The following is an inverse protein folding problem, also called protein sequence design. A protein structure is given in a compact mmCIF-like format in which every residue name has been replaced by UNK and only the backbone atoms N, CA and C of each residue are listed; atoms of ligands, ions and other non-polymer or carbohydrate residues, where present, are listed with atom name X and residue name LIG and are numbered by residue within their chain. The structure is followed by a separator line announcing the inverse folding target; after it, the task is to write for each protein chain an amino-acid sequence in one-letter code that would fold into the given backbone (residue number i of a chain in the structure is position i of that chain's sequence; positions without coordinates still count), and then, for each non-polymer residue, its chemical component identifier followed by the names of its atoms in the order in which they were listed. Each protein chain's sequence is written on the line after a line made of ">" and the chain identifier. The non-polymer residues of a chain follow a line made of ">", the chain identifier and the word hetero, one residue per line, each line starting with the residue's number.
data_IF_855485709076
#
_entry.id   IF_855485709076
#
_cell.length_a   1.000
_cell.length_b   1.000
_cell.length_c   1.000
_cell.angle_alpha   90.00
_cell.angle_beta   90.00
_cell.angle_gamma   90.00
#
_symmetry.space_group_name_H-M   'P 1'
#
loop_
_entity.id
_entity.type
_entity.pdbx_description
1 polymer ?
#
# COMPACT_ATOMS: atom_id res chain seq x y z
N UNK A 1 -55.03 47.36 4.62
CA UNK A 1 -54.58 46.36 4.52
C UNK A 1 -53.55 46.25 5.11
N UNK A 2 -53.23 44.89 6.21
CA UNK A 2 -53.25 43.96 6.16
C UNK A 2 -51.88 43.47 6.09
N UNK A 3 -50.88 42.82 7.00
CA UNK A 3 -50.76 41.83 8.09
C UNK A 3 -49.49 42.15 8.57
N UNK A 4 -49.47 41.18 9.58
CA UNK A 4 -47.98 41.63 10.94
C UNK A 4 -47.33 40.13 10.52
N UNK A 5 -46.32 39.62 11.50
CA UNK A 5 -45.49 39.13 11.13
C UNK A 5 -45.70 37.58 11.27
N UNK A 6 -45.66 36.85 10.36
CA UNK A 6 -45.66 35.29 11.02
C UNK A 6 -45.25 34.38 11.68
N UNK A 7 -45.47 33.84 12.85
CA UNK A 7 -44.75 33.40 14.02
C UNK A 7 -43.84 32.03 13.47
N UNK A 8 -43.13 31.71 14.53
CA UNK A 8 -42.39 30.77 15.09
C UNK A 8 -43.31 29.37 15.34
N UNK A 9 -42.15 28.18 14.85
CA UNK A 9 -42.75 26.90 15.85
C UNK A 9 -43.59 25.81 14.64
N UNK A 10 -43.06 24.69 14.83
CA UNK A 10 -43.31 23.07 14.44
C UNK A 10 -42.45 22.15 14.14
N UNK A 11 -42.40 21.56 15.39
CA UNK A 11 -41.32 20.07 15.48
C UNK A 11 -42.28 19.09 15.49
N UNK A 12 -41.72 17.71 15.23
CA UNK A 12 -41.83 16.77 14.48
C UNK A 12 -43.45 15.67 14.49
N UNK A 13 -43.52 14.90 13.72
CA UNK A 13 -44.76 14.07 13.98
C UNK A 13 -45.49 13.35 12.70
N UNK A 14 -45.82 12.36 12.54
CA UNK A 14 -46.57 11.73 11.75
C UNK A 14 -46.37 11.95 10.05
N UNK A 15 -45.71 10.17 9.53
CA UNK A 15 -46.52 9.31 8.95
C UNK A 15 -45.32 8.06 9.31
N UNK A 16 -45.58 7.54 10.54
CA UNK A 16 -45.58 6.14 10.55
C UNK A 16 -46.99 5.41 10.41
N UNK A 17 -46.83 3.96 9.71
CA UNK A 17 -47.95 3.41 9.35
C UNK A 17 -48.63 3.21 7.83
N UNK A 18 -48.60 2.22 7.13
CA UNK A 18 -48.99 2.25 6.13
C UNK A 18 -47.67 1.77 4.81
N UNK A 19 -47.06 0.83 4.79
CA UNK A 19 -47.85 -0.45 4.65
C UNK A 19 -47.07 -1.61 4.87
N UNK A 20 -47.24 -2.80 5.67
CA UNK A 20 -46.86 -4.32 5.46
C UNK A 20 -48.22 -4.80 4.89
N UNK A 21 -47.87 -5.98 4.17
CA UNK A 21 -48.35 -6.34 3.32
C UNK A 21 -48.25 -5.50 1.56
N UNK A 22 -47.53 -6.29 0.93
CA UNK A 22 -47.03 -6.07 -0.94
C UNK A 22 -48.11 -6.19 -1.87
N UNK A 23 -49.13 -5.62 -1.90
CA UNK A 23 -49.85 -4.91 -2.84
C UNK A 23 -49.74 -3.70 -3.46
N UNK A 24 -49.36 -3.28 -4.80
CA UNK A 24 -49.52 -2.22 -4.85
C UNK A 24 -50.57 -1.89 -5.81
N UNK A 25 -51.77 -1.49 -5.37
CA UNK A 25 -52.99 -1.42 -5.38
C UNK A 25 -53.52 -0.55 -4.62
N UNK A 26 -53.73 1.30 -5.40
CA UNK A 26 -54.49 2.02 -4.69
C UNK A 26 -53.94 3.84 -4.14
N UNK A 27 -53.05 3.82 -5.11
CA UNK A 27 -52.32 5.22 -4.66
C UNK A 27 -52.92 6.37 -6.03
N UNK A 28 -53.36 7.77 -5.38
CA UNK A 28 -53.68 8.52 -6.74
C UNK A 28 -53.13 8.87 -7.46
N UNK A 29 -53.21 9.17 -8.81
CA UNK A 29 -51.93 9.65 -9.98
C UNK A 29 -51.54 10.50 -9.77
N UNK A 30 -51.41 11.32 -8.96
CA UNK A 30 -50.82 12.77 -8.10
C UNK A 30 -49.28 12.51 -6.99
N UNK A 31 -49.47 11.15 -6.70
CA UNK A 31 -48.55 10.40 -5.40
C UNK A 31 -47.48 9.65 -6.55
N UNK A 32 -47.66 8.80 -7.83
CA UNK A 32 -46.78 8.29 -8.38
C UNK A 32 -45.86 8.92 -9.16
N UNK A 33 -46.42 10.36 -9.52
CA UNK A 33 -45.38 11.63 -10.43
C UNK A 33 -44.46 12.13 -8.99
N UNK A 34 -44.81 12.03 -7.54
CA UNK A 34 -44.18 13.10 -6.67
C UNK A 34 -42.77 11.82 -6.42
N UNK A 35 -43.51 10.59 -6.18
CA UNK A 35 -42.49 9.26 -5.47
C UNK A 35 -41.52 9.01 -6.84
N UNK A 36 -41.87 9.29 -8.34
CA UNK A 36 -40.74 8.96 -9.86
C UNK A 36 -39.78 10.35 -9.36
N UNK A 37 -40.39 11.52 -9.26
CA UNK A 37 -39.86 12.40 -9.22
C UNK A 37 -38.43 12.73 -8.03
N UNK A 38 -39.00 12.29 -7.18
CA UNK A 38 -37.90 11.94 -5.80
C UNK A 38 -37.12 11.11 -5.95
N UNK A 39 -37.24 9.69 -6.74
CA UNK A 39 -36.74 8.87 -6.88
C UNK A 39 -35.73 9.52 -7.82
N UNK A 40 -35.83 10.08 -8.93
CA UNK A 40 -35.01 10.92 -9.92
C UNK A 40 -34.07 12.02 -9.55
N UNK A 41 -34.15 12.43 -8.27
CA UNK A 41 -33.33 13.60 -7.28
C UNK A 41 -32.76 13.29 -6.47
N UNK A 42 -32.51 11.96 -6.54
CA UNK A 42 -31.46 11.49 -5.51
C UNK A 42 -30.15 11.40 -6.58
N UNK A 43 -29.06 12.14 -7.06
CA UNK A 43 -27.91 11.56 -7.68
C UNK A 43 -27.57 10.47 -7.38
N UNK A 44 -28.48 9.92 -8.41
CA UNK A 44 -27.25 8.25 -8.56
C UNK A 44 -25.65 8.61 -8.75
N UNK A 45 -25.19 8.94 -7.81
CA UNK A 45 -23.75 8.59 -8.08
C UNK A 45 -23.35 7.21 -8.13
N UNK A 46 -23.70 7.17 -9.86
CA UNK A 46 -22.72 5.97 -10.30
C UNK A 46 -21.72 6.34 -9.69
N UNK A 47 -20.65 5.35 -9.25
CA UNK A 47 -19.51 5.78 -8.64
C UNK A 47 -18.58 5.71 -9.97
N UNK A 48 -18.39 7.63 -10.45
CA UNK A 48 -17.39 7.77 -11.47
C UNK A 48 -16.19 6.97 -11.15
N UNK A 49 -16.27 5.83 -11.87
CA UNK A 49 -15.05 4.85 -12.21
C UNK A 49 -13.91 5.77 -11.82
N UNK A 50 -12.94 5.77 -11.24
CA UNK A 50 -11.75 6.80 -11.72
C UNK A 50 -11.39 5.87 -12.40
N UNK A 51 -10.79 6.51 -13.76
CA UNK A 51 -9.79 5.65 -14.46
C UNK A 51 -8.47 6.49 -14.32
N UNK A 52 -7.81 5.76 -13.56
CA UNK A 52 -6.53 5.94 -13.47
C UNK A 52 -5.51 5.65 -14.66
N UNK A 53 -5.66 5.70 -15.96
CA UNK A 53 -5.29 6.04 -17.11
C UNK A 53 -5.08 6.77 -18.05
N UNK A 54 -6.54 7.88 -17.57
CA UNK A 54 -5.91 9.55 -17.26
C UNK A 54 -4.77 9.97 -17.43
N UNK A 55 -4.18 9.25 -16.07
CA UNK A 55 -2.91 10.48 -14.93
C UNK A 55 -1.26 9.71 -15.89
N UNK A 56 -1.30 8.70 -16.56
CA UNK A 56 -0.14 8.30 -17.21
C UNK A 56 0.48 9.62 -17.91
N UNK A 57 2.13 9.91 -17.59
CA UNK A 57 2.68 11.03 -18.08
C UNK A 57 4.23 10.27 -18.67
N UNK A 58 4.84 11.11 -19.55
CA UNK A 58 6.34 10.70 -20.06
C UNK A 58 6.62 9.99 -18.98
N UNK A 59 7.30 8.99 -19.50
CA UNK A 59 8.03 7.84 -18.48
C UNK A 59 7.22 7.05 -17.41
N UNK A 60 5.97 7.09 -17.51
CA UNK A 60 4.77 6.20 -16.46
C UNK A 60 3.80 5.69 -16.98
N UNK A 61 3.60 4.92 -16.99
CA UNK A 61 2.54 4.07 -17.43
C UNK A 61 1.32 3.20 -15.81
N UNK A 62 1.92 4.47 -14.56
CA UNK A 62 1.40 4.09 -13.40
C UNK A 62 0.51 5.40 -13.43
N UNK A 63 -0.39 5.17 -12.82
CA UNK A 63 -1.68 6.70 -12.33
C UNK A 63 -0.54 7.59 -11.46
N UNK A 64 -0.06 8.72 -11.56
CA UNK A 64 0.28 9.69 -10.80
C UNK A 64 -1.20 10.29 -10.04
N UNK A 65 -0.95 10.17 -9.09
CA UNK A 65 -1.63 11.10 -7.79
C UNK A 65 -1.25 12.35 -7.30
N UNK A 66 -2.10 13.52 -6.93
CA UNK A 66 -1.80 14.32 -5.85
C UNK A 66 -2.33 13.81 -4.51
N UNK A 67 -1.46 13.67 -3.44
CA UNK A 67 -1.83 13.47 -1.93
C UNK A 67 -2.89 14.29 -1.29
N UNK A 68 -2.91 15.57 -1.67
CA UNK A 68 -3.98 16.64 -1.57
C UNK A 68 -5.72 16.27 -2.26
N UNK A 69 -5.67 15.39 -3.16
CA UNK A 69 -6.62 14.57 -3.94
C UNK A 69 -7.02 13.35 -2.91
N UNK A 70 -5.93 12.67 -2.11
CA UNK A 70 -6.34 11.29 -1.26
C UNK A 70 -6.59 11.33 0.26
N UNK A 71 -7.88 11.10 0.38
CA UNK A 71 -8.62 10.87 1.81
C UNK A 71 -7.63 9.37 1.75
N UNK A 72 -7.30 9.20 3.50
CA UNK A 72 -6.74 7.81 4.14
C UNK A 72 -8.21 6.94 3.43
N UNK A 73 -9.23 7.28 3.43
CA UNK A 73 -10.34 5.97 3.09
C UNK A 73 -9.97 6.09 2.11
N UNK A 74 -10.09 6.65 0.96
CA UNK A 74 -10.23 7.21 -0.26
C UNK A 74 -8.67 5.81 -1.16
N UNK A 75 -7.56 6.56 -0.36
CA UNK A 75 -6.48 5.71 -0.69
C UNK A 75 -6.42 4.35 -0.41
N UNK A 76 -7.05 3.84 0.88
CA UNK A 76 -7.42 2.16 1.17
C UNK A 76 -8.46 1.69 0.35
N UNK A 77 -9.60 2.76 0.06
CA UNK A 77 -10.30 1.53 -0.95
C UNK A 77 -9.75 1.53 -2.13
N UNK A 78 -8.96 2.41 -2.79
CA UNK A 78 -9.12 2.03 -3.91
C UNK A 78 -7.54 1.60 -4.40
N UNK A 79 -6.37 2.32 -3.26
CA UNK A 79 -5.11 1.81 -4.13
C UNK A 79 -4.55 0.41 -3.16
N UNK A 80 -5.36 0.51 -1.95
CA UNK A 80 -4.97 -0.95 -1.06
C UNK A 80 -6.09 -1.81 -1.43
N UNK A 81 -7.11 -1.78 -0.85
CA UNK A 81 -8.10 -2.77 -1.10
C UNK A 81 -8.28 -3.32 -2.81
N UNK A 82 -8.55 -2.16 -3.45
CA UNK A 82 -8.19 -2.29 -4.84
C UNK A 82 -6.67 -2.75 -5.71
N UNK A 83 -5.75 -3.19 -4.72
CA UNK A 83 -4.58 -3.58 -5.12
C UNK A 83 -3.97 -3.17 -6.22
N UNK A 84 -3.94 -1.87 -6.43
CA UNK A 84 -3.67 -0.93 -7.90
C UNK A 84 -2.44 0.01 -7.28
N UNK A 85 -1.29 -0.54 -7.50
CA UNK A 85 0.04 0.47 -7.98
C UNK A 85 -0.49 1.66 -8.34
N UNK A 86 0.67 2.98 -7.45
CA UNK A 86 0.15 3.97 -8.02
C UNK A 86 1.37 5.24 -8.06
N UNK A 87 1.85 5.76 -8.53
CA UNK A 87 2.88 7.00 -7.74
C UNK A 87 1.67 8.12 -7.11
N UNK A 88 2.35 8.27 -5.93
CA UNK A 88 1.85 9.51 -5.07
C UNK A 88 2.91 10.73 -5.42
N UNK A 89 2.19 12.07 -5.54
CA UNK A 89 3.05 13.47 -4.95
C UNK A 89 2.43 13.83 -4.34
N UNK A 90 3.58 14.69 -3.15
CA UNK A 90 2.98 15.18 -2.01
C UNK A 90 3.89 16.36 -2.09
N UNK A 91 3.64 17.45 -1.40
CA UNK A 91 4.05 18.65 -0.88
C UNK A 91 4.57 19.01 0.72
N UNK A 92 4.89 17.55 1.24
CA UNK A 92 5.14 16.87 2.45
C UNK A 92 5.50 15.68 2.41
N UNK A 93 6.33 15.10 3.63
CA UNK A 93 6.79 13.78 3.94
C UNK A 93 8.05 13.50 2.79
N UNK A 94 7.81 12.56 1.30
CA UNK A 94 8.63 12.32 0.78
C UNK A 94 9.78 13.69 -0.15
N UNK A 95 8.49 14.61 -0.52
CA UNK A 95 9.06 15.82 -0.98
C UNK A 95 10.17 16.77 0.24
N UNK A 96 9.61 16.65 1.39
CA UNK A 96 10.33 17.18 2.49
C UNK A 96 11.92 16.73 2.72
N UNK A 97 11.71 15.19 2.41
CA UNK A 97 12.87 14.66 2.37
C UNK A 97 13.85 14.55 1.35
N UNK A 98 13.13 14.86 0.27
CA UNK A 98 14.16 15.24 -0.95
C UNK A 98 14.69 16.28 -1.00
N UNK A 99 14.24 17.46 -0.82
CA UNK A 99 14.34 18.96 -0.25
C UNK A 99 15.55 19.03 0.80
N UNK A 100 15.36 18.05 1.85
CA UNK A 100 16.38 17.88 2.77
C UNK A 100 17.61 17.39 2.19
N UNK A 101 17.39 16.73 1.05
CA UNK A 101 18.46 15.55 0.79
C UNK A 101 19.52 16.78 -0.82
N UNK A 102 18.56 17.61 -1.51
CA UNK A 102 19.17 19.01 -2.08
C UNK A 102 19.88 19.69 -1.41
N UNK A 103 19.61 19.43 -0.09
CA UNK A 103 20.09 21.04 1.02
C UNK A 103 21.25 20.06 1.70
N UNK A 104 21.70 18.99 1.80
CA UNK A 104 22.79 17.95 2.21
C UNK A 104 22.88 17.17 3.63
N UNK A 105 21.07 17.87 3.61
CA UNK A 105 20.44 17.04 4.92
C UNK A 105 20.75 15.56 5.17
N UNK A 106 20.75 14.79 3.72
CA UNK A 106 21.39 13.84 3.53
C UNK A 106 22.81 13.09 2.80
N UNK A 107 23.69 13.76 3.37
CA UNK A 107 25.48 14.21 2.97
C UNK A 107 25.97 12.86 3.64
N UNK A 108 26.72 12.47 3.58
CA UNK A 108 27.14 11.77 4.07
C UNK A 108 28.26 11.83 5.51
N UNK A 109 28.31 13.04 5.61
CA UNK A 109 28.54 13.57 6.78
C UNK A 109 27.91 13.48 7.98
N UNK A 110 26.61 14.20 7.43
CA UNK A 110 25.61 13.90 8.64
C UNK A 110 25.10 12.84 8.62
N UNK A 111 24.88 11.51 7.69
CA UNK A 111 24.72 10.61 7.81
C UNK A 111 25.47 9.53 8.89
N UNK A 112 26.90 9.92 8.72
CA UNK A 112 28.38 9.11 9.56
C UNK A 112 27.89 9.89 10.94
N UNK A 113 27.86 11.26 10.71
CA UNK A 113 27.57 12.00 12.26
C UNK A 113 26.39 11.11 13.41
N UNK A 114 25.27 10.83 11.98
CA UNK A 114 24.42 10.27 13.25
C UNK A 114 24.10 8.66 13.60
N UNK A 115 25.06 7.93 12.53
CA UNK A 115 24.59 6.53 12.70
C UNK A 115 26.01 6.11 12.21
N UNK A 116 27.06 6.79 11.92
CA UNK A 116 28.31 6.02 11.01
C UNK A 116 28.81 4.56 11.97
N UNK A 117 28.62 4.39 13.05
CA UNK A 117 29.00 3.55 13.94
C UNK A 117 27.83 2.11 13.78
N UNK A 118 26.56 2.59 13.47
CA UNK A 118 25.53 1.08 13.52
C UNK A 118 26.19 0.13 11.99
N UNK A 119 25.56 -0.73 12.42
CA UNK A 119 25.97 -1.71 11.32
C UNK A 119 25.06 -2.07 9.97
N UNK A 120 25.57 -1.71 9.14
CA UNK A 120 24.43 -1.60 7.60
C UNK A 120 24.90 -2.84 6.80
N UNK A 121 23.94 -3.73 6.39
CA UNK A 121 24.28 -4.61 5.06
C UNK A 121 24.93 -4.03 4.12
N UNK A 122 26.30 -4.11 3.55
CA UNK A 122 26.47 -3.85 2.72
C UNK A 122 26.66 -4.76 1.41
N UNK A 123 26.31 -4.78 0.27
CA UNK A 123 26.54 -5.64 -0.70
C UNK A 123 27.69 -5.22 -1.96
N UNK A 124 28.30 -5.88 -2.41
CA UNK A 124 29.15 -5.82 -3.16
C UNK A 124 28.73 -6.41 -4.77
N UNK A 125 28.64 -6.27 -6.11
CA UNK A 125 28.81 -6.99 -7.13
C UNK A 125 29.47 -6.60 -7.83
N UNK A 126 30.05 -7.36 -8.75
CA UNK A 126 31.17 -7.54 -9.71
C UNK A 126 29.96 -7.07 -11.51
N UNK A 127 29.11 -7.80 -11.30
CA UNK A 127 27.55 -7.97 -12.42
C UNK A 127 26.97 -6.55 -12.16
N UNK A 128 26.31 -6.18 -13.08
CA UNK A 128 24.89 -5.22 -13.08
C UNK A 128 23.98 -5.24 -12.19
N UNK A 129 23.81 -6.65 -11.70
CA UNK A 129 22.78 -7.60 -11.24
C UNK A 129 22.95 -7.48 -9.47
N UNK A 130 22.75 -6.64 -8.62
CA UNK A 130 22.65 -7.22 -7.16
C UNK A 130 21.73 -8.15 -6.85
N UNK A 131 22.32 -9.25 -6.47
CA UNK A 131 21.15 -10.58 -7.09
C UNK A 131 21.37 -11.53 -5.81
N UNK A 132 20.95 -10.94 -4.15
CA UNK A 132 21.34 -11.69 -2.78
C UNK A 132 20.91 -12.97 -3.15
N UNK A 133 19.42 -13.12 -3.81
CA UNK A 133 18.53 -14.35 -3.59
C UNK A 133 18.75 -15.69 -4.31
N UNK A 134 19.20 -15.27 -5.52
CA UNK A 134 19.09 -15.88 -7.07
C UNK A 134 20.39 -16.56 -7.32
N UNK A 135 21.54 -16.48 -7.26
CA UNK A 135 22.97 -17.04 -7.41
C UNK A 135 22.78 -18.58 -7.68
N UNK A 136 21.90 -19.28 -6.87
CA UNK A 136 21.82 -21.19 -7.10
C UNK A 136 20.63 -20.72 -8.02
N UNK A 137 19.77 -20.04 -8.79
CA UNK A 137 18.57 -20.40 -9.22
C UNK A 137 18.60 -19.78 -11.05
N UNK A 138 19.57 -19.04 -11.24
CA UNK A 138 20.32 -18.75 -12.48
C UNK A 138 21.89 -18.93 -12.94
N UNK A 139 22.11 -19.98 -14.19
CA UNK A 139 23.73 -20.08 -14.68
C UNK A 139 24.46 -18.26 -15.09
N UNK A 140 23.64 -17.35 -15.09
CA UNK A 140 24.29 -16.07 -15.60
C UNK A 140 24.20 -15.38 -14.12
N UNK A 141 24.29 -15.63 -13.06
CA UNK A 141 23.86 -14.63 -12.06
C UNK A 141 25.05 -14.65 -11.35
N UNK A 142 25.87 -13.59 -10.84
CA UNK A 142 27.43 -13.83 -10.33
C UNK A 142 27.09 -13.55 -9.08
N UNK A 143 27.81 -14.15 -7.86
CA UNK A 143 27.66 -14.33 -6.62
C UNK A 143 27.70 -12.47 -5.76
N UNK A 144 26.97 -11.92 -5.02
CA UNK A 144 26.38 -10.81 -4.62
C UNK A 144 27.63 -11.13 -3.27
N UNK A 145 28.67 -10.53 -2.84
CA UNK A 145 29.21 -10.58 -1.65
C UNK A 145 28.68 -9.51 -0.48
N UNK A 146 28.21 -10.32 0.47
CA UNK A 146 27.17 -9.54 1.87
C UNK A 146 28.21 -9.38 3.04
N UNK A 147 28.18 -7.77 3.24
CA UNK A 147 28.95 -7.54 4.65
C UNK A 147 27.96 -7.10 5.53
N UNK A 148 28.56 -7.01 7.00
CA UNK A 148 27.85 -6.55 7.85
C UNK A 148 28.63 -5.31 8.57
N UNK A 149 28.73 -4.44 7.86
CA UNK A 149 30.32 -3.09 8.37
C UNK A 149 28.82 -1.60 8.74
N UNK A 150 30.11 -1.04 9.86
CA UNK A 150 29.31 0.22 9.86
C UNK A 150 29.09 1.07 8.33
N UNK A 151 28.09 1.89 8.95
CA UNK A 151 27.70 2.63 7.76
C UNK A 151 28.52 3.72 7.39
N UNK A 152 29.74 4.47 7.92
CA UNK A 152 31.13 5.27 7.96
C UNK A 152 32.06 4.35 7.10
N UNK A 153 31.48 2.85 6.86
CA UNK A 153 33.05 2.00 6.35
C UNK A 153 31.94 2.24 4.35
N UNK A 154 31.19 1.52 4.59
CA UNK A 154 30.22 2.02 3.59
C UNK A 154 30.48 2.78 2.87
N UNK A 155 30.19 4.47 3.42
CA UNK A 155 30.04 5.41 3.31
C UNK A 155 31.48 5.82 2.29
N UNK A 156 32.32 5.60 2.95
CA UNK A 156 33.36 5.64 2.53
C UNK A 156 33.66 4.50 1.23
N UNK A 157 33.83 3.35 1.13
CA UNK A 157 33.40 2.61 -0.09
C UNK A 157 33.22 3.31 -1.00
N UNK A 158 31.66 3.38 -0.31
CA UNK A 158 30.55 4.16 -1.71
C UNK A 158 31.35 5.77 -2.52
N UNK A 159 32.33 6.08 -1.69
CA UNK A 159 33.03 7.25 -2.24
C UNK A 159 34.01 7.33 -3.24
N UNK A 160 34.96 5.92 -2.89
CA UNK A 160 36.14 6.08 -3.28
C UNK A 160 36.67 4.62 -4.21
N UNK A 161 35.34 4.04 -4.58
CA UNK A 161 35.40 2.41 -5.48
C UNK A 161 34.13 2.15 -6.57
N UNK A 162 33.60 3.52 -6.60
CA UNK A 162 32.32 3.49 -8.30
C UNK A 162 32.82 2.81 -9.38
N UNK A 163 33.94 3.17 -9.66
CA UNK A 163 34.36 2.80 -11.26
C UNK A 163 34.76 1.24 -11.21
N UNK A 164 34.48 0.30 -10.06
CA UNK A 164 35.09 -1.19 -10.53
C UNK A 164 33.92 -2.13 -9.84
N UNK A 165 33.15 -1.86 -8.96
CA UNK A 165 32.54 -2.57 -8.27
C UNK A 165 30.97 -1.95 -8.05
N UNK A 166 30.07 -2.78 -8.16
CA UNK A 166 28.31 -2.24 -7.74
C UNK A 166 28.15 -2.57 -6.34
N UNK A 167 28.39 -1.03 -5.53
CA UNK A 167 28.00 -0.92 -4.00
C UNK A 167 26.81 -0.55 -3.54
N UNK A 168 25.91 -1.41 -2.90
CA UNK A 168 24.32 -1.15 -2.20
C UNK A 168 24.61 -1.51 -1.04
N UNK A 169 23.12 -0.66 -0.30
CA UNK A 169 22.67 -1.33 1.15
C UNK A 169 21.68 -1.34 0.96
N UNK A 170 21.19 -2.34 2.17
CA UNK A 170 19.65 -2.69 1.84
C UNK A 170 19.46 -3.03 3.71
N UNK A 171 19.04 -2.08 4.79
CA UNK A 171 19.47 -1.93 5.59
C UNK A 171 18.07 -1.74 6.38
N UNK A 172 17.54 -2.25 7.83
CA UNK A 172 16.83 -1.81 8.42
C UNK A 172 16.68 -0.37 9.09
N UNK A 173 15.85 0.37 9.00
CA UNK A 173 16.31 1.87 9.57
C UNK A 173 16.69 1.85 10.95
N UNK A 174 17.52 1.80 10.78
CA UNK A 174 18.41 2.67 12.46
C UNK A 174 17.58 3.49 13.27
N UNK A 175 17.28 3.53 14.71
CA UNK A 175 16.82 4.42 15.13
C UNK A 175 17.33 5.83 15.19
N UNK A 176 18.79 6.34 14.71
CA UNK A 176 19.08 7.60 14.47
C UNK A 176 18.98 8.23 13.40
N UNK A 177 18.68 7.19 12.72
CA UNK A 177 18.54 7.80 10.76
C UNK A 177 16.74 8.50 10.82
N UNK A 178 16.21 7.79 11.81
CA UNK A 178 14.48 7.83 12.19
C UNK A 178 14.13 9.52 12.21
N UNK A 179 15.04 10.29 12.29
CA UNK A 179 14.86 11.94 12.84
C UNK A 179 15.12 12.21 11.32
N UNK A 180 15.50 11.47 10.44
CA UNK A 180 15.86 12.44 9.17
C UNK A 180 14.38 12.03 8.20
N UNK A 181 13.63 10.84 8.61
CA UNK A 181 12.40 10.61 7.67
C UNK A 181 11.29 11.43 7.91
N UNK A 182 10.69 11.33 6.57
CA UNK A 182 9.11 11.30 6.54
C UNK A 182 8.61 10.75 7.21
N UNK A 183 7.22 11.77 7.64
CA UNK A 183 6.01 11.05 8.34
C UNK A 183 5.80 10.77 6.98
N UNK A 184 5.50 9.27 7.22
CA UNK A 184 4.78 8.52 5.80
C UNK A 184 3.64 9.23 5.85
N UNK A 185 3.04 9.32 4.71
CA UNK A 185 2.08 9.41 4.18
C UNK A 185 0.93 8.25 4.55
N UNK A 186 -0.55 9.30 5.31
CA UNK A 186 -1.24 8.18 5.76
C UNK A 186 -0.80 6.69 6.60
N UNK A 187 0.01 7.24 7.04
CA UNK A 187 0.65 6.05 8.35
C UNK A 187 0.05 5.83 9.56
N UNK A 188 -0.57 6.83 9.82
CA UNK A 188 -1.89 6.43 11.13
C UNK A 188 -3.00 5.54 10.50
N UNK A 189 -3.35 5.82 9.08
CA UNK A 189 -4.67 4.85 8.72
C UNK A 189 -4.06 3.79 8.14
N UNK A 190 -2.78 3.56 7.66
CA UNK A 190 -2.27 2.33 6.87
C UNK A 190 -1.85 1.89 8.64
N UNK A 191 -1.75 1.97 9.25
CA UNK A 191 -1.46 1.17 10.64
C UNK A 191 -2.41 0.61 11.09
N UNK A 192 -3.56 1.53 11.02
CA UNK A 192 -4.96 1.17 11.89
C UNK A 192 -5.60 -0.05 10.56
N UNK A 193 -5.28 0.08 9.76
CA UNK A 193 -6.01 -0.65 9.06
C UNK A 193 -5.37 -1.75 8.11
N UNK A 194 -3.91 -1.59 8.11
CA UNK A 194 -3.06 -3.01 7.87
C UNK A 194 -1.09 -2.73 8.44
N UNK A 195 -1.75 -2.67 9.64
CA UNK A 195 -0.92 -3.20 10.80
C UNK A 195 0.51 -3.40 10.70
N UNK A 196 1.65 -2.79 9.92
CA UNK A 196 2.81 -3.26 10.32
C UNK A 196 2.90 -4.07 11.20
N UNK A 197 3.72 -5.56 10.91
CA UNK A 197 4.72 -6.33 11.87
C UNK A 197 4.61 -5.54 12.79
N UNK A 198 4.37 -5.95 14.15
CA UNK A 198 4.69 -5.85 15.24
C UNK A 198 6.03 -6.67 15.30
N UNK A 199 6.70 -5.90 14.82
CA UNK A 199 8.36 -6.26 15.48
C UNK A 199 8.21 -5.54 16.89
N UNK A 200 9.38 -5.76 17.70
CA UNK A 200 9.44 -5.81 19.17
C UNK A 200 10.08 -4.12 18.82
N UNK A 201 9.87 -3.08 17.97
CA UNK A 201 10.20 -1.73 18.00
C UNK A 201 8.72 -1.55 18.00
N UNK A 202 8.67 -0.90 19.39
CA UNK A 202 7.47 0.15 20.11
C UNK A 202 6.64 1.23 19.10
N UNK A 203 7.23 1.22 18.14
CA UNK A 203 6.82 2.40 17.45
C UNK A 203 5.95 1.89 15.89
N UNK A 204 5.95 0.59 15.53
CA UNK A 204 5.05 0.09 14.46
C UNK A 204 5.06 0.16 13.05
N UNK A 205 6.38 0.30 12.35
CA UNK A 205 6.78 -0.02 10.66
C UNK A 205 7.84 -0.42 10.79
N UNK A 206 7.86 -1.12 9.96
CA UNK A 206 8.92 -2.01 9.48
C UNK A 206 9.64 -0.80 8.36
N UNK A 207 10.88 -0.25 8.56
CA UNK A 207 11.20 0.47 7.58
C UNK A 207 12.33 0.27 7.04
N UNK A 208 13.14 -0.17 5.57
CA UNK A 208 14.63 -0.14 5.27
C UNK A 208 14.62 1.16 4.15
N UNK A 209 16.08 1.43 4.43
CA UNK A 209 17.16 1.71 3.98
C UNK A 209 17.65 1.52 2.55
N UNK A 210 17.59 2.11 1.57
CA UNK A 210 18.10 1.47 0.33
C UNK A 210 19.22 3.17 -0.16
N UNK A 211 19.96 2.46 -0.62
CA UNK A 211 21.28 3.04 -0.60
C UNK A 211 22.04 2.81 -1.44
N UNK A 212 22.38 3.54 -2.99
CA UNK A 212 23.65 3.38 -3.73
C UNK A 212 24.15 4.07 -4.83
N UNK A 213 25.03 3.46 -5.90
CA UNK A 213 25.30 4.60 -7.08
C UNK A 213 25.16 3.99 -8.43
N UNK A 214 24.85 4.06 -9.07
CA UNK A 214 24.84 3.86 -10.58
C UNK A 214 24.81 4.74 -11.47
N UNK A 215 25.91 4.97 -12.62
CA UNK A 215 25.85 5.66 -13.37
C UNK A 215 25.26 5.33 -14.78
N UNK A 216 25.15 3.87 -14.97
CA UNK A 216 24.32 3.26 -16.33
C UNK A 216 23.47 2.22 -16.25
N UNK A 217 22.37 2.44 -14.70
CA UNK A 217 21.14 1.38 -14.51
C UNK A 217 22.01 0.05 -13.88
N UNK A 218 23.48 0.22 -14.10
CA UNK A 218 24.01 -1.01 -13.02
C UNK A 218 23.43 -1.82 -11.95
N UNK A 219 22.58 -1.08 -11.18
CA UNK A 219 22.16 -1.51 -9.81
C UNK A 219 20.67 -1.85 -10.19
N UNK A 220 20.32 -3.35 -10.00
CA UNK A 220 18.92 -4.01 -10.28
C UNK A 220 18.55 -4.66 -8.71
N UNK A 221 17.57 -4.67 -8.41
CA UNK A 221 16.82 -4.90 -7.60
C UNK A 221 16.01 -5.90 -8.55
N UNK A 222 16.34 -7.89 -8.97
CA UNK A 222 15.20 -8.35 -9.59
C UNK A 222 14.35 -8.28 -9.78
N UNK A 223 13.58 -9.55 -10.59
CA UNK A 223 11.73 -9.76 -9.97
C UNK A 223 11.99 -9.72 -9.25
N UNK A 224 10.62 -9.89 -7.91
CA UNK A 224 10.55 -10.02 -6.94
C UNK A 224 9.24 -9.67 -6.23
N UNK A 225 8.37 -10.37 -5.56
CA UNK A 225 7.28 -9.65 -4.87
C UNK A 225 7.52 -9.56 -3.40
N UNK A 226 6.87 -8.49 -2.89
CA UNK A 226 6.65 -8.83 -1.27
C UNK A 226 4.84 -9.17 -0.60
N UNK A 227 5.00 -9.66 0.46
CA UNK A 227 4.11 -9.33 1.00
C UNK A 227 3.14 -8.52 1.68
N UNK A 228 3.75 -7.61 1.48
CA UNK A 228 3.32 -6.44 2.27
C UNK A 228 2.90 -5.31 1.54
N UNK A 229 2.24 -4.21 1.78
CA UNK A 229 1.69 -3.33 1.12
C UNK A 229 3.31 -2.14 1.55
N UNK A 230 3.48 -1.83 0.30
CA UNK A 230 4.75 -1.07 0.47
C UNK A 230 4.82 0.54 -0.11
N UNK A 231 5.33 1.50 0.97
CA UNK A 231 5.46 2.59 0.07
C UNK A 231 6.46 2.91 0.12
N UNK A 232 7.58 3.21 -0.45
CA UNK A 232 8.78 3.59 -1.03
C UNK A 232 8.68 4.91 -0.98
N UNK A 233 9.38 5.84 -0.49
CA UNK A 233 10.04 7.02 -1.06
C UNK A 233 11.15 7.01 -1.79
N UNK A 234 11.39 7.80 -2.84
CA UNK A 234 12.30 8.02 -3.37
C UNK A 234 13.05 9.60 -2.87
N UNK A 235 14.29 9.50 -1.98
CA UNK A 235 14.80 10.71 -1.02
C UNK A 235 15.71 11.48 -2.19
N UNK A 236 16.34 10.56 -2.97
CA UNK A 236 17.61 11.24 -4.12
C UNK A 236 17.66 10.68 -5.06
N UNK A 237 17.92 10.72 -6.54
CA UNK A 237 18.10 10.10 -7.31
C UNK A 237 16.38 9.74 -7.94
N UNK A 238 16.76 8.54 -9.20
CA UNK A 238 16.05 8.07 -9.93
C UNK A 238 15.69 6.73 -10.13
N UNK A 239 14.30 5.92 -10.12
CA UNK A 239 14.38 5.00 -9.70
C UNK A 239 13.25 4.15 -10.94
N UNK A 240 13.94 3.22 -12.08
CA UNK A 240 12.86 2.78 -12.54
C UNK A 240 12.19 1.14 -12.20
N UNK A 241 10.62 1.43 -11.67
CA UNK A 241 9.98 0.39 -10.91
C UNK A 241 9.60 -0.32 -12.61
N UNK A 242 9.60 -1.47 -12.90
CA UNK A 242 8.94 -2.01 -13.61
C UNK A 242 8.12 -3.07 -12.86
N UNK A 243 6.40 -3.40 -12.72
CA UNK A 243 5.38 -4.01 -12.16
C UNK A 243 4.63 -4.89 -13.10
N UNK A 244 4.30 -5.93 -12.28
CA UNK A 244 3.78 -6.81 -12.84
C UNK A 244 2.18 -7.65 -11.85
N UNK A 245 0.98 -7.33 -12.56
CA UNK A 245 -0.01 -8.04 -11.40
C UNK A 245 0.50 -9.20 -11.32
N UNK A 246 -0.10 -9.67 -9.96
CA UNK A 246 0.18 -10.88 -9.37
C UNK A 246 -1.22 -12.35 -10.59
N UNK A 247 -1.39 -11.85 -11.24
CA UNK A 247 -2.42 -12.83 -12.26
C UNK A 247 -1.45 -13.13 -13.33
N UNK A 248 -0.06 -12.58 -13.43
CA UNK A 248 0.72 -13.33 -14.48
C UNK A 248 1.74 -13.78 -13.84
N UNK A 249 1.76 -14.70 -12.28
CA UNK A 249 2.85 -15.48 -11.07
C UNK A 249 3.24 -16.52 -12.07
N UNK A 250 2.44 -16.93 -12.90
CA UNK A 250 2.37 -18.77 -13.52
C UNK A 250 3.56 -18.20 -14.68
N UNK A 251 3.45 -17.32 -15.42
CA UNK A 251 3.93 -16.68 -16.38
C UNK A 251 5.70 -16.43 -16.09
N UNK A 252 5.74 -15.88 -14.94
CA UNK A 252 7.38 -15.46 -14.18
C UNK A 252 7.58 -16.60 -13.86
N UNK A 253 7.61 -17.91 -14.17
CA UNK A 253 8.48 -18.76 -13.85
C UNK A 253 8.88 -19.39 -12.68
N UNK A 254 8.20 -19.11 -11.56
CA UNK A 254 8.99 -19.04 -10.50
C UNK A 254 9.20 -20.62 -9.97
N UNK A 255 9.76 -21.18 -9.35
CA UNK A 255 10.41 -22.25 -9.49
C UNK A 255 9.68 -23.23 -8.50
N UNK A 256 9.05 -22.46 -7.53
CA UNK A 256 8.40 -23.16 -6.40
C UNK A 256 7.38 -22.49 -5.91
N UNK A 257 6.12 -22.76 -5.34
CA UNK A 257 5.16 -22.04 -4.42
C UNK A 257 6.05 -21.76 -3.22
N UNK A 258 5.84 -19.83 -3.15
CA UNK A 258 6.03 -19.39 -2.17
C UNK A 258 7.40 -18.79 -1.72
N UNK A 259 8.35 -18.95 -3.08
CA UNK A 259 9.61 -18.70 -3.14
C UNK A 259 9.19 -16.96 -4.05
N UNK A 260 9.84 -15.55 -3.42
CA UNK A 260 9.01 -14.22 -3.99
C UNK A 260 10.22 -13.58 -5.00
N UNK A 261 10.98 -14.51 -5.82
CA UNK A 261 11.71 -14.36 -6.69
C UNK A 261 11.10 -14.84 -7.79
N UNK A 262 11.63 -14.16 -9.28
CA UNK A 262 11.45 -14.64 -10.65
C UNK A 262 13.08 -14.92 -11.08
N UNK A 263 13.17 -15.81 -11.60
CA UNK A 263 14.26 -16.21 -12.19
C UNK A 263 14.45 -15.77 -13.90
N UNK A 264 13.43 -15.13 -14.43
CA UNK A 264 12.93 -14.53 -15.49
C UNK A 264 14.06 -12.69 -15.20
N UNK A 265 14.83 -12.56 -16.28
CA UNK A 265 15.06 -11.21 -16.47
C UNK A 265 14.26 -10.56 -17.30
N UNK A 266 13.64 -9.20 -16.63
CA UNK A 266 12.85 -8.49 -17.05
C UNK A 266 13.18 -7.94 -18.71
N UNK A 267 14.18 -7.84 -19.44
CA UNK A 267 14.87 -7.69 -20.68
C UNK A 267 14.29 -8.88 -21.45
N UNK A 268 13.97 -10.07 -21.12
CA UNK A 268 13.69 -11.44 -21.88
C UNK A 268 12.08 -11.38 -22.31
N UNK A 269 11.61 -10.32 -21.50
CA UNK A 269 9.96 -10.79 -21.52
C UNK A 269 9.19 -10.92 -23.32
N UNK A 270 10.35 -10.27 -23.81
CA UNK A 270 9.34 -10.58 -24.96
C UNK A 270 8.68 -11.88 -25.40
N UNK A 271 7.52 -11.79 -25.67
CA UNK A 271 7.12 -13.03 -26.36
C UNK A 271 6.31 -13.86 -24.84
N UNK A 272 6.03 -13.64 -23.65
CA UNK A 272 5.85 -14.27 -22.49
C UNK A 272 4.28 -13.91 -22.11
N UNK A 273 3.91 -12.59 -22.98
CA UNK A 273 2.57 -12.39 -22.75
C UNK A 273 2.02 -12.11 -21.33
N UNK A 274 3.00 -11.29 -20.67
CA UNK A 274 2.60 -10.46 -19.34
C UNK A 274 2.80 -8.86 -19.58
N UNK A 275 2.11 -8.62 -18.90
CA UNK A 275 0.95 -7.04 -18.90
C UNK A 275 1.81 -6.63 -17.89
N UNK A 276 3.24 -5.98 -17.93
CA UNK A 276 4.28 -4.95 -17.11
C UNK A 276 4.15 -3.47 -17.69
N UNK A 277 4.01 -2.66 -16.68
CA UNK A 277 4.11 -1.20 -16.40
C UNK A 277 5.10 -0.73 -16.15
N UNK A 278 5.45 0.10 -16.55
CA UNK A 278 7.04 0.87 -16.11
C UNK A 278 7.09 2.37 -15.60
N UNK A 279 7.49 2.61 -14.90
CA UNK A 279 7.41 4.06 -14.32
C UNK A 279 8.39 4.26 -13.37
N UNK A 280 8.96 5.90 -13.84
CA UNK A 280 10.19 6.25 -13.30
C UNK A 280 9.76 7.17 -12.40
N UNK A 281 10.45 6.71 -11.32
CA UNK A 281 10.07 7.53 -10.01
C UNK A 281 11.36 8.37 -9.56
N UNK A 282 10.65 9.60 -9.27
CA UNK A 282 11.52 10.96 -9.57
C UNK A 282 11.59 11.30 -7.66
N UNK A 283 12.80 11.97 -7.02
CA UNK A 283 12.91 12.16 -5.58
C UNK A 283 11.63 12.86 -5.30
N UNK A 284 11.31 13.12 -4.19
CA UNK A 284 10.18 13.41 -3.84
C UNK A 284 8.84 12.84 -4.01
N UNK A 285 8.81 11.85 -4.50
CA UNK A 285 7.68 10.71 -4.95
C UNK A 285 7.28 9.58 -4.24
N UNK A 286 6.28 9.41 -3.64
CA UNK A 286 6.38 7.69 -3.52
C UNK A 286 5.91 6.81 -4.30
N UNK A 287 6.11 5.34 -4.59
CA UNK A 287 5.29 4.95 -5.35
C UNK A 287 4.67 4.00 -4.26
N UNK A 288 3.50 3.03 -4.40
CA UNK A 288 2.71 2.58 -3.81
C UNK A 288 2.43 1.34 -4.33
N UNK A 289 3.25 0.26 -3.63
CA UNK A 289 3.15 -1.17 -4.50
C UNK A 289 2.43 -2.19 -3.21
N UNK A 290 1.26 -2.65 -3.95
CA UNK A 290 0.34 -3.18 -3.31
C UNK A 290 1.04 -4.37 -2.77
N UNK A 291 0.48 -5.49 -1.56
CA UNK A 291 1.11 -6.47 -1.41
C UNK A 291 0.74 -7.47 -2.43
N UNK A 292 2.17 -8.12 -2.60
CA UNK A 292 1.95 -9.33 -3.95
C UNK A 292 2.24 -9.11 -5.32
N UNK A 293 2.34 -7.34 -5.28
CA UNK A 293 3.03 -7.47 -6.53
C UNK A 293 3.95 -7.64 -7.20
N UNK A 294 4.71 -8.04 -8.56
CA UNK A 294 5.75 -8.22 -9.18
C UNK A 294 6.48 -7.08 -9.04
N UNK A 295 7.65 -6.85 -8.91
CA UNK A 295 8.54 -5.72 -9.57
C UNK A 295 9.63 -5.63 -9.61
N UNK A 296 10.47 -5.07 -10.44
CA UNK A 296 12.24 -4.91 -10.47
C UNK A 296 12.16 -3.45 -10.44
N UNK A 297 13.07 -3.18 -10.19
CA UNK A 297 13.49 -1.69 -9.54
C UNK A 297 15.37 -1.42 -10.08
N UNK A 298 15.20 -0.45 -11.09
CA UNK A 298 16.82 0.36 -11.36
C UNK A 298 16.88 1.27 -11.34
N UNK A 299 18.02 1.42 -10.57
CA UNK A 299 18.47 2.81 -9.81
C UNK A 299 19.08 3.62 -11.36
N UNK A 300 18.83 4.71 -11.94
CA UNK A 300 18.92 5.17 -13.25
C UNK A 300 20.18 5.87 -13.53
N UNK A 301 20.61 6.68 -12.71
CA UNK A 301 21.91 7.51 -12.65
C UNK A 301 22.16 8.49 -11.04
N UNK A 302 23.44 8.48 -10.99
CA UNK A 302 23.97 9.19 -9.65
C UNK A 302 23.89 8.43 -8.53
N UNK A 303 24.11 9.47 -7.22
CA UNK A 303 23.38 8.58 -5.50
C UNK A 303 21.93 8.35 -6.10
N UNK A 304 21.81 7.19 -5.38
CA UNK A 304 20.58 6.78 -5.12
C UNK A 304 20.28 7.07 -3.45
N UNK A 305 19.09 7.29 -3.29
CA UNK A 305 18.71 6.94 -1.93
C UNK A 305 16.76 6.61 -1.71
N UNK A 306 16.89 5.65 -1.32
CA UNK A 306 15.32 5.16 -1.42
C UNK A 306 14.56 5.11 0.26
N UNK A 307 13.47 4.94 0.43
CA UNK A 307 12.95 4.40 1.89
C UNK A 307 11.53 3.24 1.25
N UNK A 308 11.48 3.12 2.39
CA UNK A 308 10.44 2.47 2.07
C UNK A 308 9.67 1.74 3.77
N UNK A 309 8.60 2.01 3.66
CA UNK A 309 7.44 1.52 4.92
C UNK A 309 6.79 0.08 4.35
N UNK A 310 7.10 -0.72 5.16
CA UNK A 310 6.15 -1.75 4.91
C UNK A 310 5.06 -2.18 5.72
N UNK A 311 3.79 -2.39 5.50
CA UNK A 311 2.86 -2.44 6.37
C UNK A 311 2.45 -4.10 5.83
N UNK A 312 1.59 -4.68 6.89
CA UNK A 312 1.21 -5.91 6.83
C UNK A 312 0.04 -6.35 7.20
N UNK A 313 -1.03 -6.99 6.34
CA UNK A 313 -2.79 -7.57 6.70
C UNK A 313 -2.16 -9.02 8.19
N UNK A 314 -2.06 -8.07 8.99
CA UNK A 314 -2.36 -9.28 10.74
C UNK A 314 -3.59 -8.66 11.40
N UNK A 315 -4.32 -9.70 11.42
CA UNK A 315 -5.90 -9.79 12.44
C UNK A 315 -4.79 -10.19 13.69
N UNK A 316 -5.48 -9.69 15.43
CA UNK A 316 -4.62 -10.36 15.77
C UNK A 316 -5.69 -11.30 17.15
N UNK A 317 -6.23 -12.27 17.83
CA UNK A 317 -7.29 -12.44 18.98
C UNK A 317 -7.25 -11.26 19.72
N UNK A 318 -8.75 -10.90 19.89
CA UNK A 318 -9.04 -9.57 20.78
C UNK A 318 -10.37 -8.96 20.42
N UNK A 319 -10.09 -7.83 20.53
CA UNK A 319 -11.12 -6.73 19.93
C UNK A 319 -10.85 -6.13 18.24
N UNK A 320 -11.55 -6.03 17.45
CA UNK A 320 -11.45 -5.12 16.78
C UNK A 320 -12.55 -4.34 15.90
N UNK A 321 -12.28 -3.68 14.89
CA UNK A 321 -13.20 -2.56 14.40
C UNK A 321 -13.57 -3.28 12.74
N UNK A 322 -14.56 -3.08 11.97
CA UNK A 322 -14.83 -3.39 10.57
C UNK A 322 -15.01 -2.07 10.06
N UNK A 323 -14.59 -2.10 8.70
CA UNK A 323 -14.46 -0.42 8.04
C UNK A 323 -16.08 0.21 8.13
N UNK A 324 -16.31 1.37 8.13
CA UNK A 324 -17.17 2.22 8.55
C UNK A 324 -17.65 2.48 6.76
N UNK A 325 -16.72 2.36 6.05
CA UNK A 325 -17.52 3.31 4.46
C UNK A 325 -17.85 1.79 3.73
N UNK A 326 -18.64 2.23 2.99
CA UNK A 326 -19.31 1.26 2.25
C UNK A 326 -18.82 0.45 1.14
N UNK A 327 -18.00 1.64 0.54
CA UNK A 327 -17.64 1.40 -0.45
C UNK A 327 -15.89 0.36 0.08
N UNK A 328 -15.47 0.83 0.67
CA UNK A 328 -13.97 0.04 1.56
C UNK A 328 -14.39 -1.01 1.73
N UNK A 329 -15.44 -1.24 2.38
CA UNK A 329 -16.01 -2.50 2.98
C UNK A 329 -16.24 -3.77 1.82
N UNK A 330 -16.83 -2.99 0.78
CA UNK A 330 -17.47 -3.98 -0.38
C UNK A 330 -16.24 -4.53 -1.13
N UNK A 331 -15.26 -3.48 -1.24
CA UNK A 331 -13.89 -3.54 -1.73
C UNK A 331 -13.11 -4.99 -1.27
N UNK A 332 -13.10 -4.84 0.21
CA UNK A 332 -12.27 -5.69 1.19
C UNK A 332 -12.27 -7.12 1.07
N UNK A 333 -13.78 -7.21 -0.07
CA UNK A 333 -14.11 -9.01 -0.16
C UNK A 333 -13.70 -9.20 -1.86
N UNK A 334 -13.01 -8.10 -2.51
CA UNK A 334 -12.77 -8.82 -3.87
C UNK A 334 -11.97 -9.96 -4.03
N UNK A 335 -10.46 -10.23 -3.04
CA UNK A 335 -10.66 -11.45 -3.38
C UNK A 335 -11.41 -12.89 -2.67
N UNK A 336 -12.14 -12.58 -2.00
CA UNK A 336 -12.95 -13.53 -1.37
C UNK A 336 -14.58 -13.69 -1.89
N UNK A 337 -14.66 -12.95 -2.61
CA UNK A 337 -15.83 -12.19 -3.30
C UNK A 337 -16.99 -13.80 -3.05
N UNK A 338 -16.20 -14.71 -4.22
CA UNK A 338 -16.53 -15.95 -4.24
C UNK A 338 -16.58 -17.20 -3.11
N UNK A 339 -16.56 -17.31 -2.42
CA UNK A 339 -15.69 -17.65 -0.82
C UNK A 339 -17.20 -17.98 -0.41
N UNK A 340 -17.58 -19.11 -0.75
CA UNK A 340 -18.95 -19.82 0.52
C UNK A 340 -18.80 -19.54 2.03
N UNK A 341 -17.89 -19.44 2.24
CA UNK A 341 -17.91 -18.69 4.06
C UNK A 341 -17.61 -17.43 4.03
N UNK A 342 -16.22 -16.99 3.43
CA UNK A 342 -15.52 -15.44 3.30
C UNK A 342 -16.25 -14.51 2.75
N UNK A 343 -16.76 -14.81 1.80
CA UNK A 343 -17.52 -13.97 0.64
C UNK A 343 -18.22 -13.22 1.25
N UNK A 344 -18.88 -12.44 0.42
CA UNK A 344 -19.46 -11.22 0.73
C UNK A 344 -21.15 -11.06 0.94
N UNK A 345 -21.98 -11.14 1.61
CA UNK A 345 -23.18 -11.56 2.22
C UNK A 345 -23.93 -10.06 2.48
N UNK A 346 -25.61 -10.00 2.79
CA UNK A 346 -25.76 -8.55 3.39
C UNK A 346 -26.03 -8.80 4.66
N UNK A 347 -25.88 -9.74 4.94
CA UNK A 347 -25.67 -9.64 6.62
C UNK A 347 -23.76 -9.35 7.24
N UNK A 348 -23.01 -9.25 6.21
CA UNK A 348 -21.89 -8.52 6.85
C UNK A 348 -21.75 -7.52 6.25
N UNK A 349 -22.50 -6.99 5.39
CA UNK A 349 -22.80 -5.73 4.55
C UNK A 349 -23.33 -4.54 6.19
N UNK A 350 -24.22 -5.08 6.62
CA UNK A 350 -25.00 -4.26 8.10
C UNK A 350 -23.57 -4.50 9.06
N UNK A 351 -23.09 -5.14 9.12
CA UNK A 351 -21.78 -5.38 9.97
C UNK A 351 -20.74 -4.03 9.87
N UNK A 352 -20.84 -2.89 9.25
CA UNK A 352 -19.92 -1.99 8.90
C UNK A 352 -19.74 -1.22 10.17
N UNK A 353 -18.28 -0.65 10.58
CA UNK A 353 -18.68 -0.02 11.61
C UNK A 353 -18.33 -0.73 12.93
N UNK A 354 -18.89 -2.32 12.82
CA UNK A 354 -19.21 -2.48 13.89
C UNK A 354 -17.71 -3.13 15.08
N UNK A 355 -17.99 -3.38 15.88
CA UNK A 355 -16.85 -3.60 16.74
C UNK A 355 -17.08 -5.20 16.89
N UNK A 356 -16.22 -6.03 16.74
CA UNK A 356 -16.28 -7.85 16.78
C UNK A 356 -15.27 -8.57 17.46
N UNK A 357 -15.56 -9.14 18.07
CA UNK A 357 -14.35 -10.20 18.90
C UNK A 357 -13.48 -11.11 17.71
N UNK A 358 -12.42 -11.66 17.69
CA UNK A 358 -11.72 -12.01 16.79
C UNK A 358 -11.66 -13.73 17.82
N UNK A 359 -12.41 -14.92 16.96
CA UNK A 359 -12.05 -16.20 18.00
C UNK A 359 -10.90 -16.79 16.71
N UNK A 360 -10.54 -16.51 15.46
CA UNK A 360 -9.84 -17.23 15.30
C UNK A 360 -9.12 -16.57 13.54
N UNK A 361 -8.33 -16.82 13.36
CA UNK A 361 -7.75 -16.25 12.07
C UNK A 361 -6.80 -17.38 11.38
N UNK A 362 -6.98 -16.85 10.21
CA UNK A 362 -6.85 -18.41 8.97
C UNK A 362 -6.04 -18.25 8.25
N UNK A 363 -4.81 -19.34 7.45
CA UNK A 363 -4.13 -18.92 6.70
C UNK A 363 -4.22 -18.35 5.36
N UNK A 364 -5.24 -18.07 5.08
CA UNK A 364 -6.24 -17.14 3.78
C UNK A 364 -6.22 -16.26 3.83
N UNK A 365 -5.78 -15.23 4.76
CA UNK A 365 -5.91 -13.74 5.43
C UNK A 365 -7.79 -13.67 6.11
N UNK A 366 -7.98 -14.71 6.37
CA UNK A 366 -9.53 -14.31 6.87
C UNK A 366 -9.53 -14.62 8.25
N UNK A 367 -10.41 -13.75 8.72
CA UNK A 367 -10.76 -14.46 10.51
C UNK A 367 -12.52 -14.17 10.78
N UNK A 368 -12.60 -15.41 11.79
CA UNK A 368 -13.54 -15.10 12.55
C UNK A 368 -14.42 -14.59 13.30
N UNK A 369 -14.97 -13.15 13.27
CA UNK A 369 -15.25 -12.51 14.20
C UNK A 369 -16.70 -12.80 14.82
N UNK A 370 -17.13 -12.44 16.04
CA UNK A 370 -18.14 -12.82 16.82
C UNK A 370 -18.39 -11.32 16.99
N UNK A 371 -19.52 -10.95 17.02
CA UNK A 371 -20.75 -9.46 17.09
C UNK A 371 -21.30 -9.50 17.93
N UNK A 372 -22.04 -8.27 18.98
CA UNK A 372 -22.46 -8.00 19.99
C UNK A 372 -23.85 -8.79 19.82
N UNK A 373 -24.31 -9.25 18.66
CA UNK A 373 -25.52 -9.88 18.84
C UNK A 373 -25.44 -11.33 18.74
N UNK A 374 -24.20 -11.38 18.73
CA UNK A 374 -24.10 -13.38 19.04
C UNK A 374 -23.84 -14.01 18.04
N UNK A 375 -23.92 -13.34 16.28
CA UNK A 375 -23.40 -13.41 15.45
C UNK A 375 -21.90 -13.79 14.75
N UNK A 376 -21.78 -15.01 13.93
CA UNK A 376 -20.21 -15.47 14.20
C UNK A 376 -20.48 -15.26 12.31
N UNK A 377 -19.18 -14.63 11.81
CA UNK A 377 -19.37 -14.46 10.75
C UNK A 377 -17.61 -14.74 10.48
N UNK A 378 -16.94 -15.18 8.97
CA UNK A 378 -16.03 -15.07 8.70
C UNK A 378 -15.80 -13.84 7.48
N UNK A 379 -14.95 -13.17 8.07
CA UNK A 379 -14.62 -11.77 7.04
C UNK A 379 -12.87 -11.65 6.53
N UNK A 380 -12.42 -10.88 5.25
CA UNK A 380 -11.36 -10.82 4.85
C UNK A 380 -10.64 -10.31 5.90
N UNK A 381 -9.27 -10.15 6.08
CA UNK A 381 -8.37 -9.29 7.11
C UNK A 381 -8.38 -7.68 6.07
N UNK A 382 -8.53 -7.62 5.18
CA UNK A 382 -9.04 -6.17 4.47
C UNK A 382 -10.24 -5.76 4.84
N UNK A 383 -11.26 -6.30 5.96
CA UNK A 383 -12.62 -5.91 6.16
C UNK A 383 -12.29 -5.13 7.78
N UNK A 384 -11.55 -5.26 8.20
CA UNK A 384 -10.68 -4.79 9.80
C UNK A 384 -10.30 -3.63 9.58
N UNK A 385 -10.34 -2.85 10.27
CA UNK A 385 -10.56 -1.58 9.97
C UNK A 385 -9.38 -0.74 11.12
N UNK A 386 -9.54 -1.57 12.46
CA UNK A 386 -8.81 -1.32 13.72
C UNK A 386 -8.53 -2.68 14.17
N UNK A 387 -7.16 -2.59 15.06
CA UNK A 387 -7.38 -3.66 16.50
C UNK A 387 -7.38 -2.99 17.79
N UNK A 388 -8.59 -2.97 18.43
CA UNK A 388 -9.21 -2.58 19.29
C UNK A 388 -8.16 -3.22 20.65
N UNK A 389 -8.40 -3.95 21.13
CA UNK A 389 -7.31 -4.90 21.50
C UNK A 389 -6.49 -5.75 21.24
N UNK A 390 -5.60 -6.75 22.03
CA UNK A 390 -4.83 -7.97 22.12
C UNK A 390 -5.15 -8.74 23.26
N UNK A 391 -5.41 -9.84 22.69
CA UNK A 391 -5.47 -10.95 23.78
C UNK A 391 -4.30 -11.44 23.87
N UNK A 392 -3.64 -11.13 25.05
CA UNK A 392 -2.72 -12.18 25.08
C UNK A 392 -2.61 -13.26 25.26
N UNK A 393 -1.86 -14.35 24.97
CA UNK A 393 -2.41 -15.91 25.17
C UNK A 393 -1.53 -15.62 26.78
N UNK A 394 -2.78 -16.60 27.56
CA UNK A 394 -2.28 -17.29 28.52
C UNK A 394 -1.24 -18.44 28.87
#
# INVERSE_FOLDING_TARGET
>A
QVAPPAPSGGGPGLLTHLCADGSMAGLPQGCASLLLSLAAATPTIEPQLWEPERFAGPGCELPRVEARHLSPELFFSDFVVGSRPTVIRSEHGCAAAAQGAAAGTWGDAKLVALAGERLVVAMASSSRSSSFFLTPMHPGWQETQVFREPLASFLGRYMNKIREENWYTYSNLVPELRQLLPRPLFDRHLRTVVNAKGGEQSDGWDGRLWMGYSEDGKQESPMHRDTHENLHCMVQGRKLFTVVDPVHTERLRVPTHGVNYSPMHIHSQEGVGISAKRCVLEAGEYMFLPANWWHNVVALTGRNIGMNFWYSWWVRPGQVRLLQRRRALLAAFVRVRNASIAGLSRRKQVRRGQPAEVLGVFPDATCRLRFSDGAILDFPFEAVADQLSVAHAR
#
